data_IF_641703041431
#
_entry.id   IF_641703041431
#
_cell.length_a   1.000
_cell.length_b   1.000
_cell.length_c   1.000
_cell.angle_alpha   90.00
_cell.angle_beta   90.00
_cell.angle_gamma   90.00
#
_symmetry.space_group_name_H-M   'P 1'
#
loop_
_entity.id
_entity.type
_entity.pdbx_description
1 polymer ?
#
# COMPACT_ATOMS: atom_id res chain seq x y z
N UNK A 1 -17.44 -3.82 -17.19
CA UNK A 1 -17.05 -3.09 -18.62
C UNK A 1 -16.57 -2.19 -18.09
N UNK A 2 -15.65 -1.25 -18.22
CA UNK A 2 -14.92 0.02 -17.84
C UNK A 2 -15.93 1.08 -18.78
N UNK A 3 -16.79 2.28 -17.52
CA UNK A 3 -18.01 3.14 -18.04
C UNK A 3 -16.96 4.24 -18.50
N UNK A 4 -17.05 4.70 -19.99
CA UNK A 4 -15.99 6.08 -19.96
C UNK A 4 -17.21 7.01 -19.56
N UNK A 5 -18.24 6.95 -19.39
CA UNK A 5 -18.71 8.02 -19.09
C UNK A 5 -18.56 8.34 -18.08
N UNK A 6 -18.73 7.72 -16.39
CA UNK A 6 -17.95 7.67 -15.36
C UNK A 6 -16.49 8.91 -15.57
N UNK A 7 -15.87 8.17 -16.44
CA UNK A 7 -14.79 8.80 -15.83
C UNK A 7 -14.44 9.60 -16.60
N UNK A 8 -15.16 10.51 -17.61
CA UNK A 8 -14.81 11.64 -18.29
C UNK A 8 -16.23 12.82 -17.56
N UNK A 9 -17.08 12.27 -16.93
CA UNK A 9 -17.74 13.31 -15.46
C UNK A 9 -16.88 13.36 -14.75
N UNK A 10 -16.13 12.74 -14.23
CA UNK A 10 -15.63 12.80 -12.69
C UNK A 10 -13.81 13.34 -13.16
N UNK A 11 -13.75 13.16 -13.94
CA UNK A 11 -12.14 13.96 -14.81
C UNK A 11 -12.68 15.45 -14.45
N UNK A 12 -13.79 15.88 -14.80
CA UNK A 12 -14.16 17.47 -14.70
C UNK A 12 -13.62 17.96 -13.68
N UNK A 13 -13.60 17.43 -12.26
CA UNK A 13 -13.63 17.83 -11.01
C UNK A 13 -11.87 17.79 -10.98
N UNK A 14 -11.45 17.62 -11.67
CA UNK A 14 -9.80 17.51 -11.49
C UNK A 14 -9.02 17.61 -13.26
N UNK A 15 -9.49 19.50 -13.49
CA UNK A 15 -9.06 20.14 -14.52
C UNK A 15 -7.54 19.74 -14.51
N UNK A 16 -7.01 19.72 -15.84
CA UNK A 16 -5.50 19.86 -16.04
C UNK A 16 -5.00 21.29 -15.97
N UNK A 17 -3.83 21.88 -15.49
CA UNK A 17 -3.39 23.45 -15.74
C UNK A 17 -2.70 23.48 -16.61
N UNK A 18 -2.78 23.73 -17.32
CA UNK A 18 -2.56 25.02 -18.65
C UNK A 18 -0.40 24.83 -19.17
N UNK A 19 0.11 25.20 -17.85
CA UNK A 19 1.43 25.55 -17.89
C UNK A 19 1.84 24.38 -17.31
N UNK A 20 1.43 23.07 -16.66
CA UNK A 20 1.76 22.33 -15.78
C UNK A 20 2.15 21.13 -17.12
N UNK A 21 3.15 20.65 -16.89
CA UNK A 21 3.62 19.29 -17.54
C UNK A 21 4.30 18.06 -17.04
N UNK A 22 3.66 17.70 -16.12
CA UNK A 22 5.24 16.82 -14.93
C UNK A 22 5.24 15.50 -16.16
N UNK A 23 6.59 15.29 -15.40
CA UNK A 23 7.57 13.78 -16.00
C UNK A 23 7.38 13.29 -14.88
N UNK A 24 7.21 11.48 -15.05
CA UNK A 24 7.57 10.40 -14.04
C UNK A 24 8.61 10.27 -14.51
N UNK A 25 9.28 10.19 -13.42
CA UNK A 25 11.35 9.71 -12.69
C UNK A 25 10.83 8.83 -12.02
N UNK A 26 11.89 8.13 -11.42
CA UNK A 26 12.52 7.51 -10.53
C UNK A 26 11.68 7.37 -8.94
N UNK A 27 11.58 8.26 -8.79
CA UNK A 27 10.62 9.03 -7.56
C UNK A 27 9.07 9.39 -7.87
N UNK A 28 8.57 8.76 -9.13
CA UNK A 28 7.08 9.23 -9.46
C UNK A 28 7.16 10.67 -9.73
N UNK A 29 6.25 11.30 -9.74
CA UNK A 29 5.73 12.81 -10.14
C UNK A 29 6.29 13.44 -8.72
N UNK A 30 6.51 14.83 -8.92
CA UNK A 30 6.86 15.64 -7.49
C UNK A 30 6.55 16.87 -8.30
N UNK A 31 6.18 17.94 -7.34
CA UNK A 31 6.00 19.46 -7.84
C UNK A 31 5.66 20.03 -6.25
N UNK A 32 4.82 21.51 -6.38
CA UNK A 32 4.20 21.56 -5.59
C UNK A 32 2.61 21.51 -5.64
N UNK A 33 2.50 21.25 -3.99
CA UNK A 33 1.31 20.08 -4.25
C UNK A 33 -0.40 20.65 -4.37
N UNK A 34 0.31 21.63 -4.42
CA UNK A 34 -1.23 22.89 -5.11
C UNK A 34 -1.22 22.31 -6.43
N UNK A 35 -0.75 22.02 -7.28
CA UNK A 35 -0.32 21.55 -8.79
C UNK A 35 -0.79 20.24 -9.02
N UNK A 36 -0.43 19.64 -8.46
CA UNK A 36 -0.81 18.04 -8.19
C UNK A 36 -2.16 17.32 -8.24
N UNK A 37 -3.50 17.79 -8.19
CA UNK A 37 -4.57 17.30 -8.06
C UNK A 37 -5.43 16.69 -9.06
N UNK A 38 -4.76 17.27 -10.24
CA UNK A 38 -5.22 16.46 -11.67
C UNK A 38 -3.80 15.42 -11.87
N UNK A 39 -2.62 15.47 -11.57
CA UNK A 39 -1.44 14.09 -11.67
C UNK A 39 -2.20 12.98 -10.91
N UNK A 40 -2.79 13.13 -9.53
CA UNK A 40 -3.04 12.31 -8.49
C UNK A 40 -4.40 11.62 -9.31
N UNK A 41 -5.71 12.31 -9.70
CA UNK A 41 -6.55 12.06 -9.92
C UNK A 41 -6.32 11.08 -11.15
N UNK A 42 -5.20 11.63 -11.81
CA UNK A 42 -4.79 10.40 -13.08
C UNK A 42 -4.39 9.47 -13.09
N UNK A 43 -3.35 9.17 -11.69
CA UNK A 43 -2.31 8.29 -11.17
C UNK A 43 -3.71 7.27 -10.57
N UNK A 44 -4.50 7.63 -10.03
CA UNK A 44 -5.66 6.83 -9.62
C UNK A 44 -6.17 5.94 -10.86
N UNK A 45 -6.85 6.79 -11.95
CA UNK A 45 -6.86 5.83 -13.07
C UNK A 45 -6.18 5.10 -13.78
N UNK A 46 -4.53 5.09 -13.84
CA UNK A 46 -3.82 4.03 -13.86
C UNK A 46 -3.43 3.23 -13.35
N UNK A 47 -3.54 3.64 -11.72
CA UNK A 47 -3.38 2.30 -11.13
C UNK A 47 -4.76 0.95 -11.21
N UNK A 48 -5.96 1.81 -11.05
CA UNK A 48 -6.96 1.01 -11.18
C UNK A 48 -6.39 -0.16 -12.51
N UNK A 49 -5.98 0.58 -13.38
CA UNK A 49 -6.59 -0.28 -14.70
C UNK A 49 -5.36 -1.18 -14.89
N UNK A 50 -4.15 -0.67 -13.96
CA UNK A 50 -3.27 -1.80 -14.02
C UNK A 50 -3.49 -2.98 -13.07
N UNK A 51 -4.09 -2.48 -11.85
CA UNK A 51 -5.16 -3.62 -10.83
C UNK A 51 -5.93 -4.48 -11.51
N UNK A 52 -6.83 -4.15 -12.31
CA UNK A 52 -7.88 -4.81 -13.19
C UNK A 52 -6.65 -5.64 -14.14
N UNK A 53 -5.87 -5.67 -15.21
CA UNK A 53 -4.87 -5.99 -16.17
C UNK A 53 -4.40 -7.05 -15.67
N UNK A 54 -3.98 -6.40 -14.56
CA UNK A 54 -2.53 -7.83 -13.71
C UNK A 54 -3.49 -8.72 -13.09
N UNK A 55 -5.05 -8.48 -12.88
CA UNK A 55 -5.86 -9.32 -11.77
C UNK A 55 -4.53 -9.40 -10.42
N UNK A 56 -4.49 -8.32 -9.87
CA UNK A 56 -3.64 -7.85 -8.90
C UNK A 56 -3.73 -6.59 -8.09
N UNK A 57 -3.42 -6.73 -6.86
CA UNK A 57 -3.48 -5.52 -6.15
C UNK A 57 -2.06 -4.20 -6.62
N UNK A 58 -2.36 -3.15 -6.66
CA UNK A 58 -1.62 -2.05 -6.81
C UNK A 58 -1.49 -0.98 -5.57
N UNK A 59 -0.86 0.02 -5.99
CA UNK A 59 -0.26 0.94 -4.68
C UNK A 59 -0.37 2.14 -5.09
N UNK A 60 -0.36 3.40 -4.62
CA UNK A 60 -0.36 4.57 -4.66
C UNK A 60 -0.02 5.33 -3.43
N UNK A 61 1.92 5.72 -3.31
CA UNK A 61 2.23 6.57 -2.17
C UNK A 61 2.49 7.62 -2.53
N UNK A 62 1.60 8.37 -1.86
CA UNK A 62 1.58 9.96 -1.93
C UNK A 62 2.49 10.25 0.01
N UNK A 63 3.43 11.18 -1.20
CA UNK A 63 4.81 11.06 -1.28
C UNK A 63 5.33 12.19 -1.62
N UNK A 64 6.49 13.69 -0.94
CA UNK A 64 7.55 14.08 -1.56
C UNK A 64 8.93 13.54 -0.78
N UNK A 65 8.58 12.54 -0.19
CA UNK A 65 10.20 12.12 0.75
C UNK A 65 11.17 13.39 1.06
N UNK A 66 12.32 13.66 0.67
CA UNK A 66 12.94 14.72 1.66
C UNK A 66 13.09 16.38 1.01
N UNK A 67 11.54 16.34 -0.36
CA UNK A 67 11.62 17.68 -0.93
C UNK A 67 11.04 18.89 -0.03
N UNK A 68 11.09 20.02 -0.09
CA UNK A 68 10.43 20.88 0.92
C UNK A 68 9.02 20.39 1.33
N UNK A 69 8.25 21.41 2.11
CA UNK A 69 6.81 20.78 2.89
C UNK A 69 6.06 21.33 1.93
N UNK A 70 6.41 22.32 1.07
CA UNK A 70 5.21 22.83 0.35
C UNK A 70 5.12 21.98 -1.54
N UNK A 71 6.12 21.13 -1.54
CA UNK A 71 5.70 20.11 -2.08
C UNK A 71 5.23 18.80 -1.99
N UNK A 72 4.58 17.94 -3.06
CA UNK A 72 4.03 16.51 -2.61
C UNK A 72 4.37 16.03 -4.17
N UNK A 73 4.02 14.51 -4.00
CA UNK A 73 3.58 13.76 -5.20
C UNK A 73 3.45 12.56 -4.94
N UNK A 74 3.50 12.02 -6.21
CA UNK A 74 3.08 10.37 -6.10
C UNK A 74 4.08 8.94 -6.68
N UNK A 75 4.25 8.22 -6.27
CA UNK A 75 4.60 6.89 -6.80
C UNK A 75 3.97 5.48 -6.94
N UNK A 76 3.46 5.30 -7.74
CA UNK A 76 2.61 4.05 -8.19
C UNK A 76 4.37 2.77 -7.96
N UNK A 77 3.12 1.91 -7.39
CA UNK A 77 3.79 0.47 -7.07
C UNK A 77 2.85 -0.57 -7.71
N UNK A 78 3.70 -1.45 -8.33
CA UNK A 78 2.96 -3.18 -8.99
C UNK A 78 2.82 -3.89 -8.02
N UNK A 79 2.35 -5.04 -8.30
CA UNK A 79 2.05 -6.26 -7.63
C UNK A 79 3.21 -6.56 -6.70
N UNK A 80 4.24 -6.80 -7.12
CA UNK A 80 5.40 -7.43 -6.56
C UNK A 80 5.78 -6.46 -5.10
N UNK A 81 5.46 -4.96 -5.23
CA UNK A 81 5.76 -4.58 -4.22
C UNK A 81 6.99 -3.61 -4.48
N UNK A 82 7.39 -3.51 -6.22
CA UNK A 82 8.16 -3.31 -6.96
C UNK A 82 7.95 -1.88 -7.31
N UNK A 83 8.72 -0.42 -7.45
CA UNK A 83 8.26 0.60 -8.24
C UNK A 83 7.66 0.16 -9.29
N UNK A 84 6.83 1.48 -10.40
CA UNK A 84 6.45 1.13 -11.68
C UNK A 84 7.96 0.74 -12.38
N UNK A 85 7.78 0.23 -13.61
CA UNK A 85 8.97 -0.24 -14.32
C UNK A 85 9.54 0.66 -15.63
N UNK A 86 10.32 0.96 -15.63
CA UNK A 86 10.93 2.11 -16.71
C UNK A 86 10.27 2.45 -18.06
N UNK A 87 9.77 1.40 -18.12
CA UNK A 87 9.04 1.14 -19.99
C UNK A 87 7.92 1.91 -19.85
N UNK A 88 7.10 1.91 -18.36
CA UNK A 88 5.53 2.58 -18.19
C UNK A 88 6.10 3.64 -17.78
N UNK A 89 6.34 4.49 -17.51
CA UNK A 89 7.03 6.01 -17.31
C UNK A 89 6.46 6.74 -18.60
N UNK A 90 7.03 6.38 -19.34
CA UNK A 90 6.58 7.75 -20.37
C UNK A 90 4.72 7.10 -20.82
N UNK A 91 4.75 6.10 -20.58
CA UNK A 91 3.22 5.56 -20.85
C UNK A 91 2.26 6.45 -19.66
N UNK A 92 2.16 6.31 -18.31
CA UNK A 92 1.71 7.07 -17.38
C UNK A 92 2.38 8.88 -17.24
N UNK A 93 3.13 9.14 -17.84
CA UNK A 93 3.33 10.94 -18.28
C UNK A 93 2.55 11.20 -19.28
N UNK A 94 2.68 10.65 -20.47
CA UNK A 94 1.42 10.84 -21.26
C UNK A 94 -0.01 10.89 -21.12
N UNK A 95 -0.23 9.35 -20.60
CA UNK A 95 -2.04 9.80 -19.31
C UNK A 95 -2.26 10.99 -18.45
N UNK A 96 -0.92 11.36 -17.81
CA UNK A 96 -1.59 12.58 -17.15
C UNK A 96 -0.80 13.69 -17.75
N UNK A 97 -0.51 13.37 -18.98
CA UNK A 97 -0.37 15.30 -19.39
C UNK A 97 -1.33 15.07 -21.01
N UNK A 98 -2.71 13.80 -20.74
CA UNK A 98 -3.83 14.48 -21.95
C UNK A 98 -4.23 15.73 -21.45
N UNK A 99 -4.73 16.45 -22.87
CA UNK A 99 -4.91 17.68 -22.34
C UNK A 99 -6.72 17.85 -22.01
N UNK A 100 -7.63 16.66 -22.36
CA UNK A 100 -8.73 17.23 -21.47
C UNK A 100 -9.29 15.64 -21.48
N UNK A 101 -10.46 15.76 -20.89
CA UNK A 101 -11.30 14.06 -20.75
C UNK A 101 -11.28 13.13 -21.55
N UNK A 102 -11.68 13.51 -22.90
CA UNK A 102 -12.11 12.94 -24.10
C UNK A 102 -10.28 12.20 -24.59
N UNK A 103 -9.16 12.76 -24.65
CA UNK A 103 -7.73 12.17 -24.53
C UNK A 103 -7.45 11.44 -23.34
N UNK A 104 -8.03 11.56 -22.40
CA UNK A 104 -7.98 10.71 -21.02
C UNK A 104 -8.51 9.34 -21.40
N UNK A 105 -10.18 9.39 -21.86
CA UNK A 105 -10.31 7.83 -21.79
C UNK A 105 -9.81 7.41 -22.97
N UNK A 106 -9.54 8.15 -23.94
CA UNK A 106 -9.18 7.74 -25.46
C UNK A 106 -7.82 6.73 -24.62
N UNK A 107 -6.65 7.40 -23.85
CA UNK A 107 -5.84 6.72 -23.92
C UNK A 107 -5.90 5.36 -23.00
N UNK A 108 -6.68 5.42 -22.06
CA UNK A 108 -7.08 4.59 -21.08
C UNK A 108 -7.51 3.68 -21.96
N UNK A 109 -8.37 3.52 -23.33
CA UNK A 109 -9.35 2.85 -23.75
C UNK A 109 -8.19 1.94 -24.57
N UNK A 110 -6.50 3.00 -24.96
CA UNK A 110 -5.55 2.28 -25.52
C UNK A 110 -4.68 1.52 -24.91
N UNK A 111 -4.39 1.96 -23.55
CA UNK A 111 -3.77 0.68 -22.74
C UNK A 111 -4.63 -0.48 -22.13
N UNK A 112 -5.90 -0.14 -21.96
CA UNK A 112 -6.74 -1.72 -21.81
C UNK A 112 -6.64 -2.93 -22.77
N UNK A 113 -6.58 -2.08 -23.92
CA UNK A 113 -6.39 -2.67 -25.29
C UNK A 113 -4.98 -3.42 -25.70
N UNK A 114 -3.83 -2.46 -25.47
CA UNK A 114 -2.66 -2.88 -25.25
C UNK A 114 -2.36 -3.87 -24.46
N UNK A 115 -2.36 -3.82 -23.02
CA UNK A 115 -2.05 -4.61 -22.59
C UNK A 115 -2.64 -6.03 -22.08
N UNK A 116 -4.08 -5.92 -22.09
CA UNK A 116 -4.53 -7.33 -22.32
C UNK A 116 -3.93 -8.08 -23.69
N UNK A 117 -3.40 -7.69 -24.57
CA UNK A 117 -2.69 -7.85 -25.64
C UNK A 117 -1.47 -9.16 -25.02
N UNK A 118 -0.76 -8.04 -24.36
CA UNK A 118 0.61 -8.56 -23.97
C UNK A 118 0.58 -9.67 -22.76
N UNK A 119 -0.57 -9.58 -22.02
CA UNK A 119 -0.77 -10.82 -21.01
C UNK A 119 -1.32 -12.10 -21.70
N UNK A 120 -1.53 -11.92 -23.19
CA UNK A 120 -2.25 -12.98 -23.72
C UNK A 120 -1.16 -14.23 -24.76
N UNK A 121 0.00 -12.90 -24.56
CA UNK A 121 1.40 -13.41 -25.51
C UNK A 121 2.57 -13.92 -24.65
N UNK A 122 2.34 -13.76 -23.25
CA UNK A 122 2.84 -14.67 -22.26
C UNK A 122 2.60 -16.08 -21.73
N UNK A 123 1.37 -16.55 -22.26
CA UNK A 123 0.45 -17.45 -21.98
C UNK A 123 0.89 -18.16 -23.21
N UNK A 124 0.86 -17.86 -24.14
CA UNK A 124 1.55 -18.71 -25.66
C UNK A 124 2.66 -19.36 -25.91
N UNK A 125 3.46 -19.01 -24.64
CA UNK A 125 4.88 -19.57 -25.01
C UNK A 125 5.08 -20.65 -23.94
N UNK A 126 4.41 -21.24 -23.16
CA UNK A 126 4.32 -22.72 -22.93
C UNK A 126 3.64 -23.61 -23.51
N UNK A 127 3.76 -24.72 -24.25
CA UNK A 127 3.74 -25.62 -24.45
C UNK A 127 4.39 -26.94 -24.76
N UNK A 128 4.23 -27.89 -23.74
CA UNK A 128 4.47 -29.36 -24.51
C UNK A 128 3.53 -29.61 -24.87
N UNK A 129 3.62 -29.81 -26.25
CA UNK A 129 1.97 -30.51 -26.84
C UNK A 129 1.08 -31.69 -26.09
N UNK A 130 -0.07 -30.95 -26.53
CA UNK A 130 -1.00 -32.19 -26.65
C UNK A 130 -1.94 -31.73 -27.68
N UNK A 131 -2.26 -32.07 -28.80
CA UNK A 131 -3.27 -32.26 -29.61
C UNK A 131 -4.70 -32.23 -29.34
N UNK A 132 -5.86 -31.76 -29.86
CA UNK A 132 -7.41 -31.64 -29.95
C UNK A 132 -8.01 -31.11 -31.15
N UNK A 133 -8.79 -31.75 -31.86
CA UNK A 133 -9.63 -30.92 -32.84
C UNK A 133 -10.17 -29.96 -32.76
N UNK A 134 -10.52 -29.52 -33.77
CA UNK A 134 -11.89 -28.58 -33.98
C UNK A 134 -13.36 -29.28 -33.55
N UNK A 135 -13.89 -28.69 -33.46
CA UNK A 135 -15.32 -28.06 -33.77
C UNK A 135 -16.36 -27.66 -32.83
N UNK A 136 -17.03 -26.72 -33.35
CA UNK A 136 -18.60 -26.14 -33.07
C UNK A 136 -18.25 -24.57 -32.38
N UNK A 137 -17.94 -23.59 -33.42
CA UNK A 137 -18.28 -21.79 -33.42
C UNK A 137 -19.89 -21.94 -32.87
N UNK A 138 -20.22 -22.69 -32.05
CA UNK A 138 -22.50 -22.06 -32.04
C UNK A 138 -22.50 -22.88 -30.98
N UNK A 139 -22.49 -21.68 -30.16
CA UNK A 139 -23.40 -21.67 -28.72
C UNK A 139 -22.97 -20.21 -28.39
N UNK A 140 -23.00 -19.63 -29.09
CA UNK A 140 -23.35 -17.96 -28.76
C UNK A 140 -24.83 -17.83 -27.79
N UNK A 141 -25.10 -18.30 -26.80
CA UNK A 141 -26.52 -17.55 -26.21
C UNK A 141 -27.09 -18.40 -24.52
N UNK A 142 -26.31 -19.16 -24.50
CA UNK A 142 -26.47 -19.55 -23.22
C UNK A 142 -25.30 -19.23 -21.76
N UNK A 143 -24.18 -19.63 -22.00
CA UNK A 143 -23.14 -19.18 -20.88
C UNK A 143 -22.74 -17.84 -20.27
N UNK A 144 -23.95 -16.77 -20.38
CA UNK A 144 -24.28 -15.99 -20.11
C UNK A 144 -25.15 -15.90 -18.65
N UNK A 145 -25.30 -17.05 -17.86
CA UNK A 145 -26.15 -17.17 -16.71
C UNK A 145 -25.47 -18.34 -15.73
N UNK A 146 -24.35 -18.46 -16.01
CA UNK A 146 -23.80 -19.45 -14.66
C UNK A 146 -22.96 -18.35 -13.68
N UNK A 147 -22.83 -16.73 -13.91
CA UNK A 147 -22.23 -16.37 -12.71
C UNK A 147 -23.22 -15.59 -11.95
N UNK A 148 -23.73 -16.39 -11.86
CA UNK A 148 -24.76 -16.00 -10.28
C UNK A 148 -25.32 -17.31 -9.70
N UNK A 149 -24.03 -18.04 -9.19
CA UNK A 149 -24.73 -18.11 -7.35
C UNK A 149 -23.28 -19.28 -6.91
N UNK A 150 -22.89 -18.93 -5.63
CA UNK A 150 -21.69 -19.61 -4.92
C UNK A 150 -20.44 -19.54 -5.28
N UNK A 151 -19.31 -19.25 -4.12
CA UNK A 151 -18.21 -19.16 -4.03
C UNK A 151 -17.37 -18.05 -4.26
N UNK A 152 -17.36 -17.20 -4.75
CA UNK A 152 -16.50 -16.38 -5.54
C UNK A 152 -16.48 -14.61 -5.23
N UNK A 153 -16.71 -14.51 -4.08
CA UNK A 153 -16.83 -13.17 -3.32
C UNK A 153 -16.30 -12.62 -2.41
N UNK A 154 -14.99 -12.44 -3.36
CA UNK A 154 -13.74 -11.02 -3.25
C UNK A 154 -12.57 -11.59 -4.39
N UNK A 155 -13.17 -11.50 -5.77
CA UNK A 155 -12.04 -11.76 -6.88
C UNK A 155 -11.28 -10.07 -7.96
N UNK A 156 -11.94 -9.27 -6.67
CA UNK A 156 -11.85 -8.02 -7.98
C UNK A 156 -10.95 -7.04 -6.92
N UNK A 157 -9.70 -6.96 -7.56
CA UNK A 157 -8.56 -6.34 -7.40
C UNK A 157 -8.54 -4.94 -7.21
N UNK A 158 -7.58 -4.07 -6.49
CA UNK A 158 -8.09 -3.21 -5.41
C UNK A 158 -6.48 -2.46 -5.67
N UNK A 159 -6.77 -0.60 -5.32
CA UNK A 159 -5.38 -0.11 -4.78
C UNK A 159 -5.11 0.40 -3.64
N UNK A 160 -4.19 0.05 -2.65
CA UNK A 160 -3.72 0.87 -1.83
C UNK A 160 -3.27 2.03 -1.17
N UNK A 161 -3.58 2.85 -1.15
CA UNK A 161 -3.38 4.13 -0.54
C UNK A 161 -2.50 4.42 1.06
N UNK A 162 -1.19 4.82 0.52
CA UNK A 162 -0.48 5.51 1.30
C UNK A 162 -0.14 6.57 1.69
N UNK A 163 -0.01 7.45 2.99
CA UNK A 163 0.78 8.92 2.53
C UNK A 163 1.30 9.52 4.00
N UNK A 164 2.74 10.14 3.45
CA UNK A 164 3.15 10.42 4.23
C UNK A 164 2.51 11.86 5.01
N UNK A 165 3.16 12.49 5.96
CA UNK A 165 2.54 13.68 7.26
C UNK A 165 2.41 14.93 6.47
N UNK A 166 2.66 15.23 5.13
CA UNK A 166 2.42 16.06 4.66
C UNK A 166 1.35 16.99 4.63
N UNK A 167 0.70 18.22 4.93
CA UNK A 167 -0.35 18.75 5.46
C UNK A 167 -1.47 18.69 3.99
N UNK A 168 -0.23 18.42 2.99
CA UNK A 168 -1.23 18.87 1.79
C UNK A 168 -2.16 17.04 1.36
N UNK A 169 -1.49 16.23 2.02
CA UNK A 169 -1.96 14.62 1.25
C UNK A 169 -3.16 14.62 1.74
N UNK A 170 -3.80 14.55 2.26
CA UNK A 170 -5.45 14.31 2.35
C UNK A 170 -6.00 15.06 1.14
N UNK A 171 -6.05 15.79 0.62
CA UNK A 171 -6.56 16.58 -0.58
C UNK A 171 -6.10 15.90 -1.68
N UNK A 172 -5.10 15.42 -1.88
CA UNK A 172 -4.54 14.69 -3.14
C UNK A 172 -4.67 13.02 -2.47
N UNK A 173 -4.89 12.40 -1.34
CA UNK A 173 -5.23 11.13 -1.57
C UNK A 173 -6.82 11.43 -2.03
N UNK A 174 -7.77 12.12 -1.29
CA UNK A 174 -8.98 12.09 -2.04
C UNK A 174 -9.07 12.35 -3.85
N UNK A 175 -7.89 13.22 -4.07
CA UNK A 175 -7.83 12.96 -5.91
C UNK A 175 -7.59 11.67 -6.51
N UNK A 176 -6.66 11.10 -5.77
CA UNK A 176 -6.09 9.25 -5.80
C UNK A 176 -7.59 8.53 -6.01
N UNK A 177 -7.70 8.48 -4.90
CA UNK A 177 -9.08 7.75 -4.78
C UNK A 177 -10.32 8.08 -5.82
N UNK A 178 -10.84 9.61 -6.22
CA UNK A 178 -11.82 9.54 -6.83
C UNK A 178 -11.20 9.41 -8.22
N UNK A 179 -9.91 9.21 -9.16
CA UNK A 179 -9.33 8.10 -9.78
C UNK A 179 -9.77 6.71 -9.85
N UNK A 180 -9.41 6.48 -8.80
CA UNK A 180 -9.23 4.72 -8.72
C UNK A 180 -10.97 4.53 -9.07
N UNK A 181 -11.93 4.97 -8.39
CA UNK A 181 -13.36 4.72 -8.01
C UNK A 181 -13.97 5.27 -9.18
N UNK A 182 -13.68 6.03 -10.11
CA UNK A 182 -13.81 6.36 -11.46
C UNK A 182 -13.55 5.23 -12.45
N UNK A 183 -13.32 4.68 -11.96
CA UNK A 183 -12.58 3.26 -13.24
C UNK A 183 -13.29 1.86 -12.56
N UNK A 184 -14.01 2.23 -11.56
CA UNK A 184 -14.49 0.90 -10.84
C UNK A 184 -14.02 0.60 -10.01
N UNK A 185 -12.75 0.72 -9.62
CA UNK A 185 -12.14 -0.14 -8.42
C UNK A 185 -12.02 0.35 -7.57
N UNK A 186 -12.00 -0.33 -6.53
CA UNK A 186 -11.91 -0.31 -4.38
C UNK A 186 -10.38 0.50 -4.58
N UNK A 187 -10.56 1.52 -3.83
CA UNK A 187 -9.31 2.10 -3.08
C UNK A 187 -9.74 1.62 -1.42
N UNK A 188 -8.21 1.01 -1.10
CA UNK A 188 -7.65 0.85 0.07
C UNK A 188 -6.98 1.91 0.93
N UNK A 189 -7.46 2.77 2.19
CA UNK A 189 -6.37 3.39 2.50
C UNK A 189 -6.05 3.06 3.46
N UNK A 190 -4.39 3.05 3.66
CA UNK A 190 -3.27 2.40 4.50
C UNK A 190 -2.99 3.60 5.71
N UNK A 191 -3.72 4.65 5.16
CA UNK A 191 -3.12 6.14 6.17
C UNK A 191 -1.59 6.13 5.94
N UNK A 192 -0.93 7.24 7.12
CA UNK A 192 0.02 6.86 7.62
C UNK A 192 0.57 5.98 7.41
N UNK A 193 1.86 5.68 6.17
CA UNK A 193 2.84 4.42 6.08
C UNK A 193 3.86 5.46 5.56
N UNK A 194 5.52 4.64 5.98
CA UNK A 194 6.10 4.49 5.39
C UNK A 194 6.41 4.04 3.93
N UNK A 195 7.01 5.20 3.26
CA UNK A 195 6.79 4.63 1.69
C UNK A 195 7.57 2.63 1.68
N UNK A 196 8.39 2.04 2.44
CA UNK A 196 8.88 0.92 2.58
C UNK A 196 7.30 0.11 2.85
N UNK A 197 7.05 0.90 4.35
CA UNK A 197 5.55 -0.32 4.09
C UNK A 197 4.80 -0.50 3.30
N UNK A 198 4.59 0.76 2.77
CA UNK A 198 3.18 0.47 1.55
C UNK A 198 3.80 -0.39 0.42
N UNK A 199 5.05 -0.42 0.02
CA UNK A 199 5.65 -1.35 -0.78
C UNK A 199 5.45 -2.73 -0.08
N UNK A 200 5.61 -3.64 1.16
CA UNK A 200 5.42 -4.33 1.60
C UNK A 200 3.87 -4.91 1.46
N UNK A 201 3.09 -3.76 1.99
CA UNK A 201 1.35 -4.24 2.07
C UNK A 201 1.10 -4.56 0.96
N UNK A 202 1.81 -3.77 -0.40
CA UNK A 202 1.15 -4.22 -1.05
C UNK A 202 1.50 -5.69 -2.14
N UNK A 203 2.85 -5.86 -1.57
CA UNK A 203 2.95 -6.70 -1.88
C UNK A 203 2.72 -8.50 -1.02
N UNK A 204 2.67 -8.39 0.29
CA UNK A 204 2.35 -9.26 1.12
C UNK A 204 0.73 -9.51 0.45
N UNK A 205 -0.46 -8.22 0.27
CA UNK A 205 -1.27 -8.79 -0.34
C UNK A 205 -1.73 -9.46 -1.32
N UNK A 206 -0.61 -9.47 -2.26
CA UNK A 206 -0.90 -10.32 -3.84
C UNK A 206 -0.03 -11.99 -3.37
N UNK A 207 0.95 -11.94 -2.66
CA UNK A 207 1.91 -12.84 -2.51
C UNK A 207 2.06 -13.20 -1.08
N UNK A 208 0.89 -13.32 0.20
CA UNK A 208 0.45 -13.83 1.43
C UNK A 208 1.79 -15.26 1.50
N UNK A 209 1.88 -16.03 0.74
CA UNK A 209 2.95 -17.35 0.73
C UNK A 209 3.99 -17.06 0.49
N UNK A 210 5.06 -16.08 0.15
CA UNK A 210 5.99 -15.55 0.22
C UNK A 210 6.25 -15.12 1.67
N UNK A 211 5.11 -14.57 2.42
CA UNK A 211 5.39 -14.35 4.02
C UNK A 211 5.25 -15.43 5.13
N UNK A 212 4.74 -16.50 4.76
CA UNK A 212 4.56 -18.02 5.41
C UNK A 212 5.59 -18.71 5.85
N UNK A 213 6.56 -18.52 5.09
CA UNK A 213 8.10 -19.50 5.39
C UNK A 213 9.16 -18.76 6.41
N UNK A 214 8.87 -17.59 7.09
CA UNK A 214 9.41 -17.09 7.60
C UNK A 214 8.81 -16.87 9.01
N UNK A 215 9.43 -17.94 10.42
CA UNK A 215 8.77 -18.21 11.20
C UNK A 215 8.70 -17.03 12.01
N UNK A 216 7.24 -16.16 12.19
CA UNK A 216 7.55 -14.49 13.04
C UNK A 216 8.18 -15.42 14.30
N UNK A 217 8.28 -14.19 15.17
CA UNK A 217 8.65 -14.97 16.45
C UNK A 217 7.09 -14.50 17.28
N UNK A 218 6.75 -15.64 18.11
CA UNK A 218 5.54 -15.97 18.58
C UNK A 218 5.34 -14.63 19.47
N UNK A 219 6.35 -14.31 20.60
CA UNK A 219 6.51 -13.21 21.34
C UNK A 219 5.97 -11.69 20.82
N UNK A 220 6.05 -11.94 19.61
CA UNK A 220 5.75 -10.61 19.08
C UNK A 220 4.20 -10.15 19.31
N UNK A 221 3.34 -11.23 19.10
CA UNK A 221 2.02 -10.90 19.39
C UNK A 221 1.56 -10.88 20.42
N UNK A 222 1.94 -11.97 21.54
CA UNK A 222 1.66 -11.74 22.93
C UNK A 222 1.83 -10.97 23.57
N UNK A 223 2.61 -9.68 23.27
CA UNK A 223 3.06 -8.48 24.02
C UNK A 223 1.73 -7.48 23.60
N UNK A 224 0.42 -7.72 24.15
CA UNK A 224 -0.65 -6.83 23.32
C UNK A 224 -0.37 -5.54 24.20
N UNK A 225 0.72 -4.49 23.68
CA UNK A 225 0.10 -3.23 24.45
C UNK A 225 -1.29 -2.13 23.67
N UNK A 226 -2.11 -2.32 24.81
CA UNK A 226 -2.91 -1.46 23.78
C UNK A 226 -3.05 -0.36 23.03
N UNK A 227 -1.67 0.67 23.31
CA UNK A 227 -1.57 1.86 23.35
C UNK A 227 -0.76 1.85 21.14
N UNK A 228 -0.24 0.31 20.94
CA UNK A 228 -0.44 0.37 19.39
C UNK A 228 -1.26 0.01 18.58
N UNK A 229 -2.92 0.05 19.00
CA UNK A 229 -3.59 -0.07 18.16
C UNK A 229 -4.44 1.43 17.63
N UNK A 230 -4.03 1.49 16.55
CA UNK A 230 -4.83 2.72 16.01
C UNK A 230 -5.94 2.70 16.04
N UNK A 231 -6.90 3.23 17.08
CA UNK A 231 -7.92 3.34 17.57
C UNK A 231 -8.88 2.85 16.57
N UNK A 232 -9.72 1.71 17.37
CA UNK A 232 -10.83 1.08 16.79
C UNK A 232 -12.16 2.03 17.19
N UNK A 233 -12.01 2.86 16.02
CA UNK A 233 -13.48 3.72 16.23
C UNK A 233 -14.28 2.59 16.07
N UNK A 234 -15.04 1.58 17.19
CA UNK A 234 -16.46 1.29 16.97
C UNK A 234 -17.37 1.54 18.09
N UNK A 235 -18.61 1.90 17.76
CA UNK A 235 -19.43 2.09 18.94
C UNK A 235 -19.89 0.80 19.51
N UNK A 236 -20.00 1.31 21.01
CA UNK A 236 -19.85 0.30 22.40
C UNK A 236 -21.35 -0.53 22.48
N UNK A 237 -21.51 -1.57 22.91
CA UNK A 237 -22.50 -2.13 23.57
C UNK A 237 -21.81 -3.44 24.37
N UNK A 238 -21.70 -3.34 25.75
CA UNK A 238 -21.23 -3.77 27.15
C UNK A 238 -21.78 -5.63 26.55
N UNK A 239 -21.04 -6.53 27.68
CA UNK A 239 -21.68 -7.83 28.10
C UNK A 239 -20.22 -8.71 28.48
N UNK A 240 -20.77 -8.54 29.93
CA UNK A 240 -19.76 -9.89 30.50
C UNK A 240 -19.73 -11.12 30.72
N UNK A 241 -18.11 -12.15 30.76
CA UNK A 241 -17.85 -13.10 30.71
C UNK A 241 -16.92 -13.59 31.73
N UNK A 242 -16.81 -14.31 32.77
CA UNK A 242 -15.75 -14.49 33.52
C UNK A 242 -15.11 -16.11 33.57
N UNK A 243 -13.79 -16.03 32.92
CA UNK A 243 -12.97 -16.86 33.81
C UNK A 243 -13.27 -18.36 33.13
N UNK A 244 -11.87 -19.07 32.52
CA UNK A 244 -11.46 -20.11 33.23
C UNK A 244 -10.12 -20.62 32.08
N UNK A 245 -9.18 -20.90 32.86
CA UNK A 245 -7.74 -21.14 31.68
C UNK A 245 -7.54 -22.03 31.59
N UNK A 246 -6.84 -22.72 30.36
CA UNK A 246 -5.96 -24.03 29.86
C UNK A 246 -5.96 -24.44 28.55
N UNK A 247 -4.44 -24.78 27.58
CA UNK A 247 -3.71 -24.38 27.45
C UNK A 247 -3.37 -23.96 26.17
N UNK A 248 -2.63 -23.04 26.05
CA UNK A 248 -2.79 -22.62 24.35
C UNK A 248 -1.93 -23.93 23.30
N UNK A 249 -2.53 -23.41 22.22
CA UNK A 249 -1.83 -24.82 20.85
C UNK A 249 -1.17 -23.62 20.53
N UNK A 250 0.43 -24.40 19.97
CA UNK A 250 1.08 -23.33 19.00
C UNK A 250 0.73 -23.15 18.08
N UNK A 251 -0.43 -22.36 17.34
CA UNK A 251 -0.61 -22.06 16.26
C UNK A 251 -0.14 -21.11 16.06
N UNK A 252 0.95 -20.96 14.81
CA UNK A 252 1.54 -20.43 14.54
C UNK A 252 0.58 -19.13 13.25
N UNK A 253 0.62 -17.91 13.61
CA UNK A 253 -0.40 -17.13 12.53
C UNK A 253 0.08 -17.45 11.22
N UNK A 254 -1.21 -18.06 10.78
CA UNK A 254 -1.23 -17.71 9.37
C UNK A 254 -1.60 -16.51 8.84
N UNK A 255 -0.79 -16.31 7.76
CA UNK A 255 -0.64 -15.01 6.90
C UNK A 255 -2.25 -14.11 6.32
N UNK A 256 -2.44 -13.00 6.78
CA UNK A 256 -3.86 -13.10 6.90
C UNK A 256 -4.45 -12.41 4.99
N UNK A 257 -5.70 -13.32 5.01
CA UNK A 257 -6.16 -13.54 3.53
C UNK A 257 -6.63 -12.04 3.62
N UNK A 258 -6.39 -11.44 2.61
CA UNK A 258 -7.19 -10.36 2.05
C UNK A 258 -8.89 -10.04 2.10
N UNK A 259 -9.20 -11.18 1.24
CA UNK A 259 -10.60 -11.69 1.21
C UNK A 259 -11.48 -11.95 2.42
N UNK A 260 -10.99 -11.95 3.86
CA UNK A 260 -11.81 -11.86 4.80
C UNK A 260 -12.17 -10.46 5.38
N UNK A 261 -11.39 -9.36 5.48
CA UNK A 261 -11.31 -8.25 6.19
C UNK A 261 -10.50 -7.02 5.72
N UNK A 262 -11.27 -6.47 4.62
CA UNK A 262 -10.52 -4.89 3.81
C UNK A 262 -9.99 -4.13 4.48
N UNK A 263 -11.18 -3.51 5.69
CA UNK A 263 -10.63 -2.31 6.60
C UNK A 263 -9.74 -3.01 7.91
N UNK A 264 -9.71 -3.83 7.95
CA UNK A 264 -8.15 -4.62 9.00
C UNK A 264 -7.37 -4.17 8.47
N UNK A 265 -7.07 -5.42 7.29
CA UNK A 265 -6.01 -5.40 6.48
C UNK A 265 -4.66 -4.92 6.37
N UNK A 266 -4.95 -2.92 6.44
CA UNK A 266 -3.34 -2.44 6.39
C UNK A 266 -2.78 -2.48 8.15
N UNK A 267 -4.22 -2.65 9.30
CA UNK A 267 -3.38 -2.73 10.25
C UNK A 267 -3.00 -3.83 10.92
N UNK A 268 -3.15 -4.96 10.05
CA UNK A 268 -2.83 -6.37 10.18
C UNK A 268 -1.55 -7.02 9.78
N UNK A 269 -1.50 -6.22 8.25
CA UNK A 269 -0.16 -5.68 7.29
C UNK A 269 0.86 -5.01 7.97
N UNK A 270 0.57 -4.24 8.69
CA UNK A 270 1.78 -3.26 9.80
C UNK A 270 1.73 -4.20 10.82
N UNK A 271 1.22 -4.71 11.43
CA UNK A 271 1.66 -5.79 12.45
C UNK A 271 2.93 -6.97 11.60
N UNK A 272 2.75 -7.77 10.76
CA UNK A 272 3.09 -8.84 10.14
C UNK A 272 4.92 -7.87 9.53
N UNK A 273 4.76 -6.59 9.45
CA UNK A 273 5.83 -5.88 8.83
C UNK A 273 6.92 -5.92 10.17
N UNK A 274 6.12 -5.52 11.08
CA UNK A 274 6.96 -4.99 12.34
C UNK A 274 7.31 -6.50 12.94
N UNK A 275 6.91 -7.05 13.11
CA UNK A 275 6.94 -8.55 13.78
C UNK A 275 8.16 -9.47 12.27
N UNK A 276 7.80 -9.34 11.17
CA UNK A 276 9.33 -9.16 9.99
C UNK A 276 10.39 -8.75 10.35
N UNK A 277 10.70 -7.69 10.98
CA UNK A 277 11.80 -6.57 10.94
C UNK A 277 12.16 -7.48 12.65
N UNK A 278 11.50 -7.32 13.61
CA UNK A 278 11.88 -7.45 14.73
C UNK A 278 12.49 -9.37 14.34
N UNK A 279 11.94 -10.08 14.36
CA UNK A 279 12.31 -11.30 14.05
C UNK A 279 13.81 -11.58 13.50
N UNK A 280 13.59 -10.83 12.21
CA UNK A 280 14.74 -10.97 11.11
C UNK A 280 15.98 -10.22 11.38
N UNK A 281 16.07 -9.04 12.74
CA UNK A 281 16.85 -8.60 13.64
C UNK A 281 17.39 -9.48 14.52
N UNK A 282 16.39 -9.97 15.66
CA UNK A 282 16.94 -11.00 16.53
C UNK A 282 17.57 -11.81 16.18
N UNK A 283 17.11 -12.81 15.12
CA UNK A 283 18.12 -13.55 14.53
C UNK A 283 19.31 -13.44 14.04
N UNK A 284 19.29 -12.44 13.03
CA UNK A 284 20.66 -11.73 12.69
C UNK A 284 21.65 -11.40 13.99
N UNK A 285 21.37 -11.05 15.56
CA UNK A 285 21.79 -10.96 16.45
C UNK A 285 22.51 -12.11 17.33
N UNK A 286 21.61 -13.60 17.24
CA UNK A 286 21.34 -14.55 17.78
C UNK A 286 22.61 -15.32 17.25
N UNK A 287 23.19 -15.17 15.34
CA UNK A 287 23.62 -16.42 14.91
C UNK A 287 25.26 -15.50 15.36
N UNK A 288 25.64 -14.32 16.31
CA UNK A 288 27.19 -14.06 16.81
C UNK A 288 27.27 -14.35 18.43
N UNK A 289 26.07 -14.71 19.18
CA UNK A 289 26.23 -14.44 20.45
C UNK A 289 26.15 -15.92 20.99
N UNK A 290 26.48 -16.50 21.59
CA UNK A 290 26.69 -18.46 22.70
C UNK A 290 26.21 -17.44 24.10
N UNK A 291 25.91 -16.83 24.19
CA UNK A 291 25.76 -16.03 25.52
C UNK A 291 24.99 -14.56 25.04
N UNK A 292 23.85 -14.32 25.22
CA UNK A 292 23.09 -13.15 25.85
C UNK A 292 23.32 -12.15 24.78
N UNK A 293 22.66 -11.02 23.53
CA UNK A 293 23.26 -10.80 22.87
C UNK A 293 23.70 -9.18 22.80
N UNK A 294 24.90 -9.29 22.34
CA UNK A 294 25.49 -7.93 22.76
C UNK A 294 24.56 -6.34 22.78
N UNK A 295 24.66 -6.13 24.01
CA UNK A 295 23.55 -4.68 23.87
C UNK A 295 24.51 -3.69 23.64
N UNK A 296 24.54 -2.69 23.09
CA UNK A 296 25.24 -1.53 23.18
C UNK A 296 25.46 -0.82 24.63
N UNK A 297 26.78 0.05 25.02
CA UNK A 297 26.29 0.62 25.97
C UNK A 297 25.72 1.62 26.34
N UNK A 298 25.11 2.67 25.15
CA UNK A 298 24.20 3.58 24.77
C UNK A 298 23.01 2.97 23.39
N UNK A 299 21.58 3.73 24.13
CA UNK A 299 20.74 3.83 22.85
C UNK A 299 20.70 4.30 21.21
N UNK A 300 21.12 4.12 20.54
CA UNK A 300 20.90 4.64 18.69
C UNK A 300 19.88 5.95 18.93
N UNK A 301 20.50 6.52 18.71
CA UNK A 301 19.54 8.00 18.32
C UNK A 301 19.19 7.99 17.07
N UNK A 302 17.71 7.97 16.96
CA UNK A 302 17.37 7.51 15.39
C UNK A 302 16.87 9.84 15.06
N UNK A 303 17.26 10.31 14.28
CA UNK A 303 16.62 11.63 13.67
C UNK A 303 15.56 10.99 13.01
N UNK A 304 14.36 11.48 13.25
CA UNK A 304 13.10 11.04 12.33
C UNK A 304 12.49 12.21 11.10
N UNK A 305 13.39 13.26 11.43
CA UNK A 305 12.97 14.43 10.32
C UNK A 305 11.72 14.66 10.38
N UNK A 306 10.93 14.88 11.62
CA UNK A 306 9.44 15.16 12.03
C UNK A 306 8.75 14.65 10.93
N UNK A 307 8.92 13.36 10.30
CA UNK A 307 7.83 12.65 9.78
C UNK A 307 7.56 11.69 9.74
N UNK A 308 6.57 10.71 8.72
CA UNK A 308 6.00 9.86 9.36
C UNK A 308 6.69 8.66 9.97
N UNK A 309 8.24 8.59 9.95
CA UNK A 309 9.10 7.38 10.27
C UNK A 309 8.90 7.44 11.78
N UNK A 310 8.74 8.75 12.21
CA UNK A 310 8.63 8.73 14.17
C UNK A 310 7.49 7.74 14.49
N UNK A 311 6.64 8.39 14.17
CA UNK A 311 5.21 7.77 14.58
C UNK A 311 5.29 5.87 13.80
N UNK A 312 5.36 5.85 13.03
CA UNK A 312 6.13 4.32 12.25
C UNK A 312 6.90 3.58 12.61
N UNK A 313 7.96 4.00 13.99
CA UNK A 313 9.11 2.99 14.59
C UNK A 313 8.36 2.88 15.80
N UNK A 314 7.29 3.73 16.14
CA UNK A 314 7.05 3.79 17.80
C UNK A 314 6.90 2.24 18.38
N UNK A 315 6.03 0.95 17.52
CA UNK A 315 5.51 -0.23 17.40
C UNK A 315 7.23 -1.30 17.13
N UNK A 316 8.09 -0.53 16.66
CA UNK A 316 8.99 -1.33 16.41
C UNK A 316 10.25 -1.15 17.95
N UNK A 317 9.59 0.08 19.04
CA UNK A 317 10.77 0.07 20.10
C UNK A 317 10.67 -0.98 21.38
N UNK A 318 9.78 -1.26 21.46
CA UNK A 318 9.68 -2.70 22.46
C UNK A 318 10.03 -4.14 22.46
N UNK A 319 10.02 -4.53 21.01
CA UNK A 319 10.84 -6.10 20.12
C UNK A 319 12.09 -5.35 19.85
N UNK A 320 12.41 -4.32 19.81
CA UNK A 320 13.88 -4.08 19.58
C UNK A 320 14.82 -3.81 20.80
N UNK A 321 14.05 -3.28 21.64
CA UNK A 321 15.05 -3.30 23.13
C UNK A 321 15.42 -4.78 23.66
N UNK A 322 14.08 -5.55 23.89
CA UNK A 322 13.98 -7.18 23.72
C UNK A 322 15.11 -7.81 23.54
N UNK A 323 15.38 -7.28 22.21
CA UNK A 323 16.23 -7.79 21.25
C UNK A 323 17.87 -7.40 21.63
N UNK A 324 17.75 -6.21 22.26
CA UNK A 324 19.29 -5.73 23.04
C UNK A 324 19.40 -4.26 21.90
N UNK A 325 18.55 -3.87 21.71
CA UNK A 325 18.60 -2.78 21.06
C UNK A 325 17.81 -1.12 21.22
N UNK A 326 18.35 -1.04 21.94
CA UNK A 326 17.39 0.55 22.60
C UNK A 326 17.47 1.36 22.02
N UNK A 327 16.09 1.72 21.09
CA UNK A 327 16.14 3.04 20.17
C UNK A 327 15.79 4.56 20.76
N UNK A 328 16.33 5.89 20.86
CA UNK A 328 16.01 6.87 21.23
C UNK A 328 15.65 8.11 20.01
N UNK A 329 14.45 7.95 19.92
CA UNK A 329 13.74 8.86 18.55
C UNK A 329 13.80 10.38 19.17
N UNK A 330 14.19 10.94 18.09
CA UNK A 330 14.43 12.59 17.67
C UNK A 330 13.73 13.48 16.84
N UNK A 331 13.38 14.39 16.62
CA UNK A 331 12.69 15.57 15.50
C UNK A 331 11.74 14.69 15.51
N UNK A 332 10.51 13.89 16.30
CA UNK A 332 9.68 13.30 16.07
C UNK A 332 8.15 14.12 15.04
N UNK A 333 8.50 15.43 15.40
CA UNK A 333 7.23 16.04 14.93
C UNK A 333 5.65 16.33 15.75
N UNK A 334 6.34 15.68 16.82
CA UNK A 334 4.94 15.11 17.97
C UNK A 334 5.16 16.74 19.37
N UNK A 335 5.96 17.39 18.92
CA UNK A 335 6.56 18.20 20.31
C UNK A 335 5.58 19.96 19.69
N UNK A 336 4.33 19.77 19.94
CA UNK A 336 3.69 20.70 20.19
C UNK A 336 2.67 20.45 21.44
N UNK A 337 3.44 20.61 22.56
CA UNK A 337 3.02 19.99 23.61
C UNK A 337 3.28 20.10 24.99
N UNK A 338 4.78 20.30 24.66
CA UNK A 338 5.67 19.78 26.26
C UNK A 338 6.92 21.27 26.69
N UNK A 339 6.81 21.79 27.67
CA UNK A 339 7.27 22.71 28.07
C UNK A 339 8.96 23.56 27.13
N UNK A 340 8.52 24.44 26.95
CA UNK A 340 9.59 25.72 26.29
C UNK A 340 10.73 25.18 27.42
N UNK A 341 11.49 25.02 27.70
CA UNK A 341 13.37 25.18 28.79
C UNK A 341 13.26 26.80 28.12
N UNK A 342 12.93 27.04 28.87
CA UNK A 342 13.90 28.92 28.86
C UNK A 342 14.90 28.50 29.04
N UNK A 343 15.86 28.68 27.97
CA UNK A 343 17.51 28.76 28.19
C UNK A 343 17.26 30.03 28.61
N UNK A 344 17.67 30.46 29.63
CA UNK A 344 17.78 31.92 30.41
C UNK A 344 19.22 32.14 29.83
N UNK A 345 18.83 33.45 28.89
CA UNK A 345 20.14 34.32 28.85
C UNK A 345 21.16 34.43 30.29
N UNK A 346 22.11 33.92 30.40
CA UNK A 346 23.25 34.58 31.36
C UNK A 346 24.50 34.83 30.50
#
# INVERSE_FOLDING_TARGET
>A
MFDSSILLKSAKAYPKMENFTPSYGTAGFRAEASLLPCTMYRCGVFAAIRSIVKKKNTGIMITASHNPIADNGVKLIEPTGENLPQDLEPIVTKLVNSHDEYELVNMVNAIIMSMSVADQQVHSNHNPSIQASNDDEKSLSAECSILRASNDIITTPVVLLGHDTRPSAQMLVAAARAGIEAVGVTAIQCGHVTTPQLHFLVSLSNFPELYDHDRMDPDFFDNEDPSIHLKKRRIESSVDASAIPTPLPSVSPKAPRFAERPAEFPSQGLNWYYGRVASAYRRLVAVGSSSSPPSPSFPLFVDCANGVGARMLKPLLAPMESAGLTLSLRNTGDEDGGEKEERGKK
#
